data_IF_660170811207
#
_entry.id   IF_660170811207
#
_cell.length_a   1.000
_cell.length_b   1.000
_cell.length_c   1.000
_cell.angle_alpha   90.00
_cell.angle_beta   90.00
_cell.angle_gamma   90.00
#
_symmetry.space_group_name_H-M   'P 1'
#
loop_
_entity.id
_entity.type
_entity.pdbx_description
1 polymer ?
#
# COMPACT_ATOMS: atom_id res chain seq x y z
N UNK A 1 4.66 -15.36 3.31
CA UNK A 1 3.93 -14.15 2.79
C UNK A 1 3.27 -13.32 4.38
N UNK A 2 3.90 -11.96 4.40
CA UNK A 2 3.61 -11.60 5.07
C UNK A 2 2.35 -10.70 4.59
N UNK A 3 1.25 -10.03 5.45
CA UNK A 3 0.08 -9.47 5.64
C UNK A 3 0.03 -8.09 6.57
N UNK A 4 -0.85 -7.06 6.15
CA UNK A 4 -0.70 -6.37 7.31
C UNK A 4 -2.10 -6.21 7.77
N UNK A 5 -2.39 -6.48 9.00
CA UNK A 5 -3.38 -6.27 10.02
C UNK A 5 -4.17 -5.14 9.70
N UNK A 6 -5.70 -5.21 9.90
CA UNK A 6 -6.18 -3.81 10.02
C UNK A 6 -5.97 -2.85 10.99
N UNK A 7 -5.20 -3.34 12.25
CA UNK A 7 -5.02 -2.55 13.36
C UNK A 7 -3.72 -1.62 12.46
N UNK A 8 -2.62 -2.33 11.79
CA UNK A 8 -1.13 -1.84 11.12
C UNK A 8 -2.09 -0.99 9.89
N UNK A 9 -3.65 -0.86 9.22
CA UNK A 9 -4.36 0.08 8.63
C UNK A 9 -4.87 0.73 9.14
N UNK A 10 -4.71 1.37 10.07
CA UNK A 10 -5.19 1.93 11.48
C UNK A 10 -4.18 3.12 11.93
N UNK A 11 -2.68 2.45 11.85
CA UNK A 11 -1.61 2.69 12.64
C UNK A 11 -1.32 3.69 11.33
N UNK A 12 -1.24 3.52 10.09
CA UNK A 12 -0.71 4.20 8.88
C UNK A 12 -1.63 5.08 8.95
N UNK A 13 -3.25 4.86 9.33
CA UNK A 13 -3.62 6.27 8.93
C UNK A 13 -3.53 7.13 9.67
N UNK A 14 -3.18 6.84 11.10
CA UNK A 14 -3.43 7.87 12.12
C UNK A 14 -2.03 8.77 11.75
N UNK A 15 -0.71 8.28 11.34
CA UNK A 15 0.33 8.87 11.21
C UNK A 15 0.26 9.36 9.64
N UNK A 16 -0.58 9.21 8.80
CA UNK A 16 -0.62 10.01 7.74
C UNK A 16 -1.89 11.35 8.14
N UNK A 17 -2.84 10.96 8.58
CA UNK A 17 -3.60 12.35 9.03
C UNK A 17 -3.59 12.93 9.95
N UNK A 18 -2.51 12.34 10.97
CA UNK A 18 -2.28 13.07 12.23
C UNK A 18 -3.27 13.15 13.69
N UNK A 19 -4.30 12.64 13.22
CA UNK A 19 -5.38 12.49 13.93
C UNK A 19 -6.62 11.18 13.65
N UNK A 20 -7.10 10.78 14.79
CA UNK A 20 -8.24 9.86 14.66
C UNK A 20 -9.11 10.14 14.08
N UNK A 21 -9.70 9.25 12.60
CA UNK A 21 -10.86 9.89 12.15
C UNK A 21 -12.09 9.00 11.89
N UNK A 22 -13.03 9.11 11.15
CA UNK A 22 -13.79 8.10 11.51
C UNK A 22 -13.71 7.18 10.28
N UNK A 23 -14.68 6.02 10.10
CA UNK A 23 -14.13 5.05 9.19
C UNK A 23 -15.03 4.06 9.33
N UNK A 24 -15.53 3.30 7.80
CA UNK A 24 -15.92 1.89 8.26
C UNK A 24 -15.40 0.68 8.44
N UNK A 25 -15.42 0.16 9.61
CA UNK A 25 -15.13 -1.58 10.11
C UNK A 25 -15.24 -2.36 8.89
N UNK A 26 -16.26 -2.64 8.35
CA UNK A 26 -16.74 -3.69 7.46
C UNK A 26 -15.85 -3.20 5.97
N UNK A 27 -15.59 -2.05 5.18
CA UNK A 27 -14.97 -1.58 4.26
C UNK A 27 -13.36 -1.92 4.59
N UNK A 28 -13.31 -1.42 5.94
CA UNK A 28 -11.55 -1.86 6.41
C UNK A 28 -11.44 -3.14 6.17
N UNK A 29 -11.97 -3.73 6.77
CA UNK A 29 -11.58 -5.33 6.86
C UNK A 29 -11.60 -5.80 5.17
N UNK A 30 -12.82 -5.53 4.37
CA UNK A 30 -12.40 -5.72 3.03
C UNK A 30 -11.24 -5.04 2.36
N UNK A 31 -11.32 -3.91 2.03
CA UNK A 31 -9.69 -3.22 1.82
C UNK A 31 -8.71 -3.93 2.43
N UNK A 32 -8.89 -4.59 3.64
CA UNK A 32 -7.35 -5.21 4.03
C UNK A 32 -7.10 -6.49 3.65
N UNK A 33 -8.49 -7.00 2.80
CA UNK A 33 -8.06 -8.38 2.73
C UNK A 33 -8.22 -8.61 1.69
N UNK A 34 -8.31 -7.30 0.48
CA UNK A 34 -7.67 -7.93 -1.02
C UNK A 34 -5.71 -8.23 -1.02
N UNK A 35 -4.96 -7.97 -0.10
CA UNK A 35 -3.68 -8.36 -0.27
C UNK A 35 -3.41 -9.49 0.17
N UNK A 36 -4.74 -10.65 0.42
CA UNK A 36 -4.67 -12.07 0.25
C UNK A 36 -4.92 -12.79 -0.94
N UNK A 37 -4.21 -14.17 -1.07
CA UNK A 37 -3.98 -14.81 -1.96
C UNK A 37 -5.33 -15.42 -2.24
N UNK A 38 -6.00 -15.92 -3.50
CA UNK A 38 -6.65 -16.64 -3.55
C UNK A 38 -7.22 -17.05 -4.03
N UNK A 39 -6.85 -18.88 -4.17
CA UNK A 39 -6.77 -20.19 -5.62
C UNK A 39 -5.48 -19.87 -5.95
N UNK A 40 -5.38 -19.52 -7.54
CA UNK A 40 -4.84 -19.43 -7.95
C UNK A 40 -3.56 -18.22 -8.03
N UNK A 41 -3.79 -17.78 -7.33
CA UNK A 41 -2.89 -16.20 -7.46
C UNK A 41 -2.31 -15.84 -5.88
N UNK A 42 -1.06 -16.83 -6.57
CA UNK A 42 -0.01 -16.90 -4.98
C UNK A 42 0.68 -15.97 -6.17
N UNK A 43 0.88 -14.60 -6.27
CA UNK A 43 1.38 -13.23 -6.76
C UNK A 43 2.00 -12.22 -6.53
N UNK A 44 2.84 -11.65 -5.32
CA UNK A 44 2.76 -10.31 -4.62
C UNK A 44 2.59 -9.34 -5.61
N UNK A 45 2.87 -9.73 -6.74
CA UNK A 45 2.51 -8.35 -7.49
C UNK A 45 0.69 -8.45 -8.27
N UNK A 46 0.28 -9.59 -7.94
CA UNK A 46 -1.07 -9.44 -8.63
C UNK A 46 -1.92 -9.49 -7.35
N UNK A 47 -0.98 -10.02 -6.40
CA UNK A 47 -2.00 -9.34 -4.64
C UNK A 47 -1.69 -8.05 -4.51
N UNK A 48 -0.56 -7.23 -4.91
CA UNK A 48 -0.29 -5.77 -4.77
C UNK A 48 -1.60 -5.15 -5.17
N UNK A 49 -1.43 -5.32 -6.54
CA UNK A 49 -2.17 -5.22 -7.70
C UNK A 49 -3.87 -5.06 -6.69
N UNK A 50 -4.39 -6.23 -6.74
CA UNK A 50 -5.58 -6.28 -5.72
C UNK A 50 -5.92 -4.90 -4.65
N UNK A 51 -4.32 -5.21 -3.88
CA UNK A 51 -4.50 -4.17 -2.36
C UNK A 51 -4.58 -2.98 -2.56
N UNK A 52 -4.00 -2.22 -3.88
CA UNK A 52 -3.74 -0.85 -4.43
C UNK A 52 -5.03 -0.45 -5.07
N UNK A 53 -5.75 -1.22 -5.76
CA UNK A 53 -7.18 -0.81 -6.01
C UNK A 53 -8.32 -0.89 -5.34
N UNK A 54 -8.89 -2.29 -5.00
CA UNK A 54 -9.49 -2.69 -4.15
C UNK A 54 -9.56 -1.31 -2.67
N UNK A 55 -8.38 -1.06 -1.71
CA UNK A 55 -8.50 0.01 -1.19
C UNK A 55 -8.50 1.00 -1.29
N UNK A 56 -8.14 1.18 -2.72
CA UNK A 56 -9.09 3.11 -3.22
C UNK A 56 -10.31 3.09 -3.48
N UNK A 57 -10.63 1.63 -3.89
CA UNK A 57 -12.08 1.48 -4.15
C UNK A 57 -13.24 1.75 -2.89
N UNK A 58 -12.82 1.11 -2.05
CA UNK A 58 -13.41 0.98 -0.83
C UNK A 58 -13.56 1.70 -0.14
N UNK A 59 -12.48 2.70 0.25
CA UNK A 59 -12.20 4.32 0.83
C UNK A 59 -12.79 4.18 2.16
N UNK A 60 -12.09 3.13 3.29
CA UNK A 60 -13.03 2.81 4.28
C UNK A 60 -12.98 4.08 5.17
N UNK A 61 -12.29 4.63 4.82
CA UNK A 61 -11.48 6.09 5.84
C UNK A 61 -12.34 7.58 5.29
N UNK A 62 -12.70 8.26 5.99
CA UNK A 62 -13.39 9.59 5.63
C UNK A 62 -12.49 10.55 5.10
N UNK A 63 -10.86 10.50 5.02
CA UNK A 63 -10.51 10.71 4.41
C UNK A 63 -8.88 10.65 4.06
N UNK A 64 -7.99 10.55 3.17
CA UNK A 64 -6.36 10.32 2.78
C UNK A 64 -6.67 8.90 2.63
N UNK A 65 -7.72 8.50 1.85
CA UNK A 65 -7.53 6.84 1.87
C UNK A 65 -6.58 6.36 0.73
N UNK A 66 -6.76 7.44 -0.39
CA UNK A 66 -5.66 7.42 -1.50
C UNK A 66 -4.32 7.06 -1.53
N UNK A 67 -3.83 7.98 -0.15
CA UNK A 67 -2.50 7.80 0.74
C UNK A 67 -2.60 7.12 1.63
N UNK A 68 -3.22 6.25 2.27
CA UNK A 68 -3.40 5.00 2.84
C UNK A 68 -2.55 3.89 1.95
N UNK A 69 -3.80 3.43 1.08
CA UNK A 69 -3.69 2.54 0.12
C UNK A 69 -1.83 2.97 -0.47
N UNK A 70 -1.16 3.85 -0.63
CA UNK A 70 -0.01 4.05 -1.13
C UNK A 70 0.67 3.47 -0.04
N UNK A 71 0.80 4.02 1.18
CA UNK A 71 1.94 3.64 2.27
C UNK A 71 1.37 1.69 2.22
N UNK A 72 0.21 1.72 2.64
CA UNK A 72 -0.01 0.17 2.73
C UNK A 72 0.56 -0.93 1.83
N UNK A 73 -0.02 -0.37 0.04
CA UNK A 73 0.17 -0.89 -1.01
C UNK A 73 1.77 -1.26 -0.59
N UNK A 74 3.13 -0.05 -0.37
CA UNK A 74 4.02 -0.23 -0.76
C UNK A 74 5.00 -0.75 0.31
N UNK A 75 4.22 -0.93 1.55
CA UNK A 75 4.60 -1.96 3.06
C UNK A 75 4.64 -2.98 2.43
N UNK A 76 3.08 -3.92 2.01
CA UNK A 76 3.39 -5.00 1.66
C UNK A 76 3.71 -5.41 0.86
N UNK A 77 4.48 -4.67 -0.34
CA UNK A 77 5.27 -5.42 -1.34
C UNK A 77 7.13 -5.08 -0.75
N UNK A 78 7.55 -4.33 0.18
CA UNK A 78 8.55 -4.57 1.03
C UNK A 78 8.48 -5.76 1.95
N UNK A 79 7.87 -6.60 2.44
CA UNK A 79 7.21 -6.81 3.49
C UNK A 79 7.38 -8.65 2.60
N UNK A 80 7.33 -8.39 1.57
CA UNK A 80 7.54 -9.71 1.01
C UNK A 80 7.61 -9.69 -0.26
N UNK A 81 9.05 -9.28 -0.28
CA UNK A 81 10.52 -9.05 -0.90
C UNK A 81 10.35 -8.25 -2.69
N UNK A 82 9.75 -7.71 -2.12
CA UNK A 82 9.68 -6.45 -3.46
C UNK A 82 9.98 -4.89 -3.14
N UNK A 83 11.65 -4.71 -3.33
CA UNK A 83 11.80 -3.52 -2.79
C UNK A 83 10.95 -2.41 -4.44
N UNK A 84 10.49 -1.38 -3.30
CA UNK A 84 9.84 -0.16 -3.94
C UNK A 84 10.82 0.86 -4.29
N UNK A 85 11.04 1.15 -5.84
CA UNK A 85 11.81 1.39 -6.12
C UNK A 85 12.03 2.47 -7.68
N UNK A 86 10.54 3.18 -7.44
CA UNK A 86 10.11 4.06 -8.10
C UNK A 86 11.07 5.19 -9.29
N UNK A 87 10.81 4.69 -11.14
CA UNK A 87 11.71 5.49 -12.04
C UNK A 87 10.60 7.19 -11.94
N UNK A 88 9.65 6.78 -11.49
CA UNK A 88 8.50 7.79 -11.77
C UNK A 88 8.66 9.35 -10.80
N UNK A 89 9.11 10.29 -10.81
CA UNK A 89 9.12 11.38 -10.06
C UNK A 89 7.73 11.69 -9.72
N UNK A 90 6.91 11.40 -10.38
CA UNK A 90 5.23 11.64 -9.73
C UNK A 90 4.65 10.28 -9.13
N UNK A 91 4.46 10.69 -8.00
CA UNK A 91 4.08 9.48 -7.63
C UNK A 91 2.62 9.25 -7.54
N UNK A 92 1.81 10.73 -7.74
CA UNK A 92 0.38 10.71 -7.70
C UNK A 92 0.08 10.07 -9.05
N UNK A 93 1.08 10.28 -10.15
CA UNK A 93 0.83 9.81 -11.34
C UNK A 93 0.92 8.32 -11.73
N UNK A 94 1.88 7.50 -10.74
CA UNK A 94 1.77 6.68 -10.48
C UNK A 94 1.13 5.69 -9.89
N UNK A 95 0.69 6.00 -8.57
CA UNK A 95 -0.32 5.83 -8.24
C UNK A 95 -1.90 5.84 -8.59
N UNK A 96 -1.95 6.63 -9.55
CA UNK A 96 -3.48 6.39 -10.52
C UNK A 96 -3.28 5.10 -11.49
N UNK A 97 -1.84 5.20 -11.80
CA UNK A 97 -1.49 3.59 -12.42
C UNK A 97 -1.49 2.58 -11.86
N UNK A 98 -1.58 2.75 -10.50
CA UNK A 98 -0.78 0.92 -9.68
C UNK A 98 -2.76 0.96 -8.91
N UNK A 99 -3.31 1.78 -8.75
CA UNK A 99 -5.08 1.67 -8.32
C UNK A 99 -5.87 1.25 -9.31
N UNK A 100 -5.49 1.44 -11.24
CA UNK A 100 -6.13 0.91 -12.07
C UNK A 100 -6.03 -0.07 -12.84
N UNK A 101 -6.93 -1.18 -12.69
CA UNK A 101 -6.56 -2.73 -12.59
C UNK A 101 -5.99 -2.78 -14.19
N UNK A 102 -6.17 -2.41 -15.20
CA UNK A 102 -5.51 -2.34 -16.39
C UNK A 102 -4.58 -2.04 -16.40
N UNK A 103 -3.89 -1.23 -15.74
CA UNK A 103 -2.35 -0.53 -15.64
C UNK A 103 -1.54 -1.19 -14.56
N UNK A 104 -2.28 -1.31 -13.72
CA UNK A 104 -1.63 -2.12 -12.38
C UNK A 104 -0.56 -2.99 -11.93
N UNK A 105 -0.45 -4.09 -12.33
CA UNK A 105 0.55 -4.65 -12.71
C UNK A 105 1.85 -4.29 -13.19
N UNK A 106 1.74 -3.80 -14.61
CA UNK A 106 2.59 -3.01 -15.21
C UNK A 106 3.61 -1.96 -14.31
N UNK A 107 2.75 -1.25 -13.43
CA UNK A 107 2.91 0.08 -12.77
C UNK A 107 4.30 -0.69 -12.01
N UNK A 108 3.25 -1.46 -11.02
CA UNK A 108 4.15 -2.17 -9.91
C UNK A 108 5.20 -3.07 -10.21
N UNK A 109 5.05 -3.91 -11.70
CA UNK A 109 7.04 -3.81 -12.30
C UNK A 109 7.78 -3.55 -12.36
N UNK A 110 7.49 -2.26 -13.17
CA UNK A 110 8.26 -1.31 -13.36
C UNK A 110 9.02 -0.46 -12.34
N UNK A 111 8.46 -0.74 -11.17
CA UNK A 111 8.68 0.38 -9.87
C UNK A 111 9.22 -0.69 -8.70
N UNK A 112 9.04 -2.00 -8.79
CA UNK A 112 9.95 -2.96 -7.99
C UNK A 112 11.09 -3.46 -8.66
N UNK A 113 11.62 -4.05 -7.30
CA UNK A 113 13.52 -5.28 -8.02
C UNK A 113 12.88 -6.05 -6.63
N UNK A 114 13.20 -7.16 -7.61
CA UNK A 114 13.28 -8.26 -6.16
C UNK A 114 14.28 -8.37 -4.99
N UNK A 115 14.02 -8.43 -3.88
CA UNK A 115 14.40 -8.08 -2.83
C UNK A 115 15.12 -9.28 -2.26
N UNK A 116 16.80 -9.31 -1.91
CA UNK A 116 17.37 -10.05 -1.39
C UNK A 116 17.70 -10.39 0.20
N UNK A 117 17.59 -9.50 0.55
CA UNK A 117 17.00 -9.32 2.19
C UNK A 117 16.52 -9.98 2.90
N UNK A 118 16.88 -10.86 3.75
CA UNK A 118 16.11 -12.26 3.98
C UNK A 118 15.63 -11.78 5.65
N UNK A 119 16.28 -10.50 6.53
CA UNK A 119 16.21 -10.21 7.69
C UNK A 119 14.41 -10.47 8.10
N UNK A 120 13.90 -10.88 9.31
CA UNK A 120 12.47 -10.57 9.62
C UNK A 120 12.79 -9.38 10.09
N UNK A 121 11.01 -8.54 9.45
CA UNK A 121 11.15 -7.22 9.65
C UNK A 121 9.86 -7.45 10.28
N UNK A 122 9.54 -6.52 10.94
CA UNK A 122 8.26 -6.23 11.88
C UNK A 122 7.42 -5.00 10.77
N UNK A 123 5.97 -5.06 10.35
CA UNK A 123 5.63 -4.57 9.92
C UNK A 123 5.53 -2.57 10.05
N UNK A 124 5.76 -2.98 11.38
CA UNK A 124 5.71 -1.10 11.66
C UNK A 124 6.61 -0.45 11.33
N UNK A 125 8.00 -1.26 11.70
CA UNK A 125 9.34 -0.88 11.67
C UNK A 125 9.46 -0.65 9.96
N UNK A 126 8.90 -0.96 9.06
CA UNK A 126 9.07 -1.26 7.14
C UNK A 126 8.03 0.10 7.28
N UNK A 127 6.56 0.11 7.97
CA UNK A 127 5.73 1.25 7.59
C UNK A 127 6.25 2.81 7.91
N UNK A 128 7.23 2.77 9.00
CA UNK A 128 7.97 3.88 9.38
C UNK A 128 8.85 4.63 8.50
N UNK A 129 9.75 3.79 8.03
CA UNK A 129 10.78 3.87 6.74
C UNK A 129 10.37 4.01 5.69
N UNK A 130 8.99 3.75 5.00
CA UNK A 130 8.24 4.20 3.73
C UNK A 130 7.71 5.41 3.99
N UNK A 131 7.00 5.71 5.21
CA UNK A 131 6.48 7.38 5.65
C UNK A 131 7.97 8.23 5.64
N UNK A 132 9.25 7.90 6.37
CA UNK A 132 10.00 8.73 6.52
C UNK A 132 10.43 9.13 4.84
N UNK A 133 11.04 7.99 3.74
CA UNK A 133 10.93 8.00 2.65
C UNK A 133 10.46 8.94 1.46
N UNK A 134 9.24 8.77 1.77
CA UNK A 134 8.17 9.29 1.14
C UNK A 134 7.23 10.23 1.52
N UNK A 135 7.79 10.91 2.48
CA UNK A 135 7.41 12.12 3.74
C UNK A 135 6.86 12.88 2.62
N UNK A 136 7.83 13.97 1.17
CA UNK A 136 7.67 14.77 0.54
C UNK A 136 6.61 14.59 -0.49
N UNK A 137 6.47 13.03 -0.78
CA UNK A 137 4.92 12.72 -1.97
C UNK A 137 4.21 12.42 -0.97
N UNK A 138 3.73 11.96 -0.20
CA UNK A 138 2.59 11.76 1.33
C UNK A 138 2.23 13.20 1.38
N UNK A 139 2.98 14.06 1.33
CA UNK A 139 1.96 15.56 1.54
C UNK A 139 1.82 16.15 0.64
N UNK A 140 2.43 15.70 -0.46
CA UNK A 140 1.66 16.39 -2.04
C UNK A 140 0.64 15.44 -2.62
N UNK A 141 0.22 14.42 -1.84
CA UNK A 141 -0.86 13.41 -2.71
C UNK A 141 -1.85 13.64 -1.45
N UNK A 142 -1.80 14.62 -0.73
CA UNK A 142 -2.89 14.68 0.75
C UNK A 142 -3.41 16.18 0.23
N UNK A 143 -2.86 16.82 -0.64
CA UNK A 143 -3.09 18.37 -0.91
C UNK A 143 -4.64 18.16 -2.05
#
# INVERSE_FOLDING_TARGET
MHYLTVQDVLWIHLQIAKKPGKFSFANLEEATSYQYAYGKSHDVMSQAARFFGGFATKAPFDSANRTVAFVAGVVFLELNGRHFNPKEKDLGAWLDRAVNQPTSNEAIEESTIASTDSHPVECRDVAKAVLEKYEAAIKKLLE
#
